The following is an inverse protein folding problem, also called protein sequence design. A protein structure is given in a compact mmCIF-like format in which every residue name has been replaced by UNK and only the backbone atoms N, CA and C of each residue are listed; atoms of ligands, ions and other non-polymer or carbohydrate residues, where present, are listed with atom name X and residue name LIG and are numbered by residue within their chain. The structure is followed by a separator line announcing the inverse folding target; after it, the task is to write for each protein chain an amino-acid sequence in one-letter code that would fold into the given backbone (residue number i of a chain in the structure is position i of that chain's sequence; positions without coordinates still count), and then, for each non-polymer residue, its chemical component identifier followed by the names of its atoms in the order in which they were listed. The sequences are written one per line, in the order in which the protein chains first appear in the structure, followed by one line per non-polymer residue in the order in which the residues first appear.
data_IF_767161078512
#
_entry.id   IF_767161078512
#
_cell.length_a   1.000
_cell.length_b   1.000
_cell.length_c   1.000
_cell.angle_alpha   90.00
_cell.angle_beta   90.00
_cell.angle_gamma   90.00
#
_symmetry.space_group_name_H-M   'P 1'
#
loop_
_entity.id
_entity.type
_entity.pdbx_description
1 polymer ?
#
# COMPACT_ATOMS: atom_id res chain seq x y z
N UNK A 1 6.09 39.82 28.49
CA UNK A 1 6.12 39.50 27.02
C UNK A 1 6.98 38.64 26.34
N UNK A 2 7.87 37.94 27.06
CA UNK A 2 8.56 37.29 26.54
C UNK A 2 8.23 35.89 26.44
N UNK A 3 7.37 35.02 27.58
CA UNK A 3 6.41 33.84 27.24
C UNK A 3 5.13 33.60 25.97
N UNK A 4 4.57 35.41 25.74
CA UNK A 4 3.86 34.96 24.05
C UNK A 4 4.52 34.74 23.29
N UNK A 5 5.74 35.15 22.63
CA UNK A 5 6.70 34.63 21.50
C UNK A 5 7.22 33.22 21.64
N UNK A 6 7.15 32.58 22.66
CA UNK A 6 7.83 31.11 22.57
C UNK A 6 6.90 30.23 21.92
N UNK A 7 5.75 30.57 23.30
CA UNK A 7 4.41 30.33 22.35
C UNK A 7 3.70 29.81 20.85
N UNK A 8 4.03 31.36 20.54
CA UNK A 8 3.36 31.67 18.98
C UNK A 8 4.59 30.61 18.05
N UNK A 9 5.88 31.17 18.53
CA UNK A 9 6.95 30.22 17.54
C UNK A 9 6.81 28.36 17.64
N UNK A 10 7.18 28.12 18.61
CA UNK A 10 6.09 26.20 19.04
C UNK A 10 5.18 26.51 18.18
N UNK A 11 3.71 26.99 18.59
CA UNK A 11 2.43 26.77 17.37
C UNK A 11 2.72 27.03 15.73
N UNK A 12 3.64 27.56 15.47
CA UNK A 12 4.09 27.86 13.96
C UNK A 12 4.90 26.80 13.51
N UNK A 13 5.86 26.27 14.37
CA UNK A 13 6.82 25.02 14.08
C UNK A 13 5.61 23.78 13.75
N UNK A 14 4.66 24.08 14.24
CA UNK A 14 4.15 22.40 15.05
C UNK A 14 3.12 22.43 13.36
N UNK A 15 2.60 23.92 13.04
CA UNK A 15 1.86 23.59 12.11
C UNK A 15 2.40 23.63 10.65
N UNK A 16 4.09 24.32 10.68
CA UNK A 16 4.47 24.44 9.40
C UNK A 16 5.13 22.47 8.77
N UNK A 17 5.16 21.57 10.24
CA UNK A 17 5.63 20.47 9.89
C UNK A 17 4.51 19.38 9.78
N UNK A 18 3.36 19.74 10.72
CA UNK A 18 2.24 19.10 9.70
C UNK A 18 1.29 19.33 8.26
N UNK A 19 2.03 20.82 7.48
CA UNK A 19 1.38 20.70 6.13
C UNK A 19 2.26 20.10 5.51
N UNK A 20 4.13 19.86 5.93
CA UNK A 20 4.40 19.71 5.06
C UNK A 20 4.25 17.63 4.65
N UNK A 21 3.64 17.10 6.41
CA UNK A 21 3.47 15.62 6.10
C UNK A 21 2.06 15.60 5.20
N UNK A 22 1.62 16.53 5.41
CA UNK A 22 -0.05 16.29 4.89
C UNK A 22 0.29 16.59 3.36
N UNK A 23 1.27 17.67 2.51
CA UNK A 23 1.68 17.67 1.31
C UNK A 23 2.90 16.37 0.70
N UNK A 24 3.68 15.77 1.66
CA UNK A 24 4.38 14.56 1.44
C UNK A 24 3.17 13.28 1.28
N UNK A 25 2.68 13.09 1.97
CA UNK A 25 1.43 11.64 2.29
C UNK A 25 0.71 12.27 1.18
N UNK A 26 0.34 13.05 0.28
CA UNK A 26 -1.05 13.75 0.39
C UNK A 26 -2.22 12.98 0.19
N UNK A 27 -2.45 13.94 1.49
CA UNK A 27 -3.49 13.67 2.27
C UNK A 27 -4.36 13.92 2.44
N UNK A 28 -4.76 14.98 1.21
CA UNK A 28 -5.80 15.59 0.73
C UNK A 28 -6.48 14.67 -0.81
N UNK A 29 -5.76 13.14 -0.97
CA UNK A 29 -6.68 12.77 -2.23
C UNK A 29 -7.62 12.27 -1.83
N UNK A 30 -7.87 11.62 -0.64
CA UNK A 30 -9.40 10.91 -0.48
C UNK A 30 -9.72 11.64 0.40
N UNK A 31 -9.41 12.47 1.11
CA UNK A 31 -10.12 13.58 2.46
C UNK A 31 -11.55 13.75 2.01
N UNK A 32 -11.59 13.90 0.73
CA UNK A 32 -13.27 14.44 0.52
C UNK A 32 -14.12 13.12 0.59
N UNK A 33 -13.71 12.22 -0.04
CA UNK A 33 -14.61 11.13 -0.14
C UNK A 33 -14.66 10.17 1.17
N UNK A 34 -13.14 10.64 2.19
CA UNK A 34 -13.26 9.46 3.43
C UNK A 34 -14.52 10.45 4.33
N UNK A 35 -15.16 11.78 4.28
CA UNK A 35 -15.96 12.29 4.58
C UNK A 35 -17.53 11.91 4.01
N UNK A 36 -17.34 11.69 2.67
CA UNK A 36 -18.89 11.40 2.61
C UNK A 36 -19.05 10.13 2.16
N UNK A 37 -18.22 8.72 2.23
CA UNK A 37 -18.25 7.73 2.50
C UNK A 37 -19.43 7.07 3.41
N UNK A 38 -20.31 6.80 2.92
CA UNK A 38 -21.35 6.24 3.71
C UNK A 38 -20.88 4.84 4.05
N UNK A 39 -21.06 3.95 5.00
CA UNK A 39 -20.63 3.27 5.93
C UNK A 39 -21.13 1.93 5.07
N UNK A 40 -19.82 1.07 4.66
CA UNK A 40 -19.87 0.03 4.15
C UNK A 40 -19.68 -1.31 5.06
N UNK A 41 -21.19 -2.13 4.95
CA UNK A 41 -20.90 -3.77 5.70
C UNK A 41 -20.08 -4.05 5.13
N UNK A 42 -19.10 -4.87 6.25
CA UNK A 42 -18.18 -5.57 5.74
C UNK A 42 -17.16 -5.11 4.83
N UNK A 43 -16.72 -3.58 5.19
CA UNK A 43 -15.57 -2.59 4.38
C UNK A 43 -14.66 -3.55 4.19
N UNK A 44 -13.82 -3.50 2.89
CA UNK A 44 -12.09 -3.83 2.65
C UNK A 44 -11.65 -3.00 2.21
N UNK A 45 -10.54 -2.40 2.86
CA UNK A 45 -10.00 -1.37 2.22
C UNK A 45 -8.38 -1.88 2.04
N UNK A 46 -8.06 -1.73 0.23
CA UNK A 46 -6.99 -1.67 -0.01
C UNK A 46 -6.24 -0.45 -0.43
N UNK A 47 -5.17 -0.81 0.42
CA UNK A 47 -4.05 -0.31 1.09
C UNK A 47 -2.92 -0.59 0.42
N UNK A 48 -2.17 0.80 -0.50
CA UNK A 48 -1.32 0.62 -1.36
C UNK A 48 -0.86 1.97 -2.53
N UNK A 49 -0.10 1.50 -3.49
CA UNK A 49 0.46 2.86 -4.18
C UNK A 49 -0.39 2.59 -5.53
N UNK A 50 0.26 3.06 -7.02
CA UNK A 50 -0.33 2.86 -8.17
C UNK A 50 -0.84 1.45 -8.42
N UNK A 51 -0.31 0.45 -8.19
CA UNK A 51 -0.99 -0.87 -8.34
C UNK A 51 -1.79 -1.33 -7.81
N UNK A 52 -2.26 -0.50 -6.70
CA UNK A 52 -3.93 -0.48 -6.00
C UNK A 52 -4.73 0.48 -6.79
N UNK A 53 -4.03 2.30 -6.78
CA UNK A 53 -4.81 3.03 -7.64
C UNK A 53 -5.96 2.53 -8.51
N UNK A 54 -4.89 1.99 -9.88
CA UNK A 54 -5.02 1.54 -10.94
C UNK A 54 -6.11 0.74 -10.89
N UNK A 55 -6.08 -0.08 -10.20
CA UNK A 55 -6.71 -1.84 -9.92
C UNK A 55 -8.73 -1.69 -10.09
N UNK A 56 -9.26 -0.19 -9.49
CA UNK A 56 -10.43 0.21 -10.01
C UNK A 56 -10.64 0.47 -11.49
N UNK A 57 -9.55 1.38 -12.02
CA UNK A 57 -10.04 2.11 -13.11
C UNK A 57 -9.51 0.55 -14.12
N UNK A 58 -9.46 -0.69 -14.07
CA UNK A 58 -8.53 -1.43 -15.00
C UNK A 58 -10.17 -2.38 -14.65
N UNK A 59 -10.74 -2.66 -13.47
CA UNK A 59 -11.89 -4.00 -13.24
C UNK A 59 -12.84 -3.00 -12.23
N UNK A 60 -13.35 -2.21 -12.89
CA UNK A 60 -14.75 -1.61 -12.54
C UNK A 60 -15.45 -2.45 -11.66
N UNK A 61 -16.26 -3.52 -12.63
CA UNK A 61 -17.20 -4.54 -12.28
C UNK A 61 -16.43 -5.02 -10.45
N UNK A 62 -15.53 -5.55 -10.74
CA UNK A 62 -14.89 -6.35 -9.37
C UNK A 62 -15.23 -5.27 -7.99
N UNK A 63 -15.02 -4.09 -8.19
CA UNK A 63 -15.79 -3.06 -7.21
C UNK A 63 -16.71 -2.92 -7.49
N UNK A 64 -17.43 -2.67 -7.94
CA UNK A 64 -19.00 -2.80 -8.08
C UNK A 64 -20.07 -4.29 -7.25
N UNK A 65 -18.68 -5.63 -7.39
CA UNK A 65 -19.30 -6.91 -6.69
C UNK A 65 -19.01 -6.68 -5.56
N UNK A 66 -17.89 -6.12 -5.33
CA UNK A 66 -17.39 -6.69 -3.29
C UNK A 66 -17.27 -5.14 -2.51
N UNK A 67 -17.92 -5.13 -1.47
CA UNK A 67 -17.32 -3.97 -0.48
C UNK A 67 -16.17 -3.40 -0.01
N UNK A 68 -15.38 -3.48 -1.46
CA UNK A 68 -14.09 -2.95 -2.02
C UNK A 68 -13.68 -1.04 -1.21
N UNK A 69 -13.05 -0.74 -1.23
CA UNK A 69 -12.37 0.54 -1.03
C UNK A 69 -11.24 1.15 -1.16
N UNK A 70 -11.04 1.29 -2.54
CA UNK A 70 -9.53 1.72 -2.91
C UNK A 70 -8.81 3.07 -2.33
N UNK A 71 -7.99 2.59 -1.28
CA UNK A 71 -6.79 3.71 -0.92
C UNK A 71 -5.46 3.18 -1.52
N UNK A 72 -5.06 3.36 -2.76
CA UNK A 72 -4.32 3.54 -3.76
C UNK A 72 -3.38 4.58 -3.80
N UNK A 73 -2.37 5.02 -3.85
CA UNK A 73 -1.46 6.60 -4.72
C UNK A 73 -0.65 5.93 -5.22
N UNK A 74 -0.70 6.39 -6.54
CA UNK A 74 0.64 6.49 -7.70
C UNK A 74 2.11 7.10 -6.54
N UNK A 75 3.00 5.98 -7.09
CA UNK A 75 4.22 6.38 -6.46
C UNK A 75 4.80 6.25 -4.72
N UNK A 76 3.63 6.03 -3.99
CA UNK A 76 3.67 6.18 -3.03
C UNK A 76 4.48 4.97 -2.39
N UNK A 77 5.77 5.50 -1.20
CA UNK A 77 6.69 4.50 0.06
C UNK A 77 5.22 4.11 0.53
N UNK A 78 5.74 3.32 1.53
CA UNK A 78 5.69 3.00 2.98
C UNK A 78 5.49 3.42 3.72
N UNK A 79 6.06 4.56 3.88
CA UNK A 79 6.60 5.46 4.78
C UNK A 79 5.19 6.53 4.61
N UNK A 80 4.94 6.90 3.49
CA UNK A 80 3.97 7.44 3.25
C UNK A 80 2.56 6.91 3.46
N UNK A 81 2.31 6.14 3.30
CA UNK A 81 1.31 5.10 3.13
C UNK A 81 0.63 5.29 5.25
N UNK A 82 2.12 4.90 6.19
CA UNK A 82 1.94 4.68 7.72
C UNK A 82 1.45 6.25 7.60
N UNK A 83 1.73 7.37 7.15
CA UNK A 83 1.23 8.63 7.45
C UNK A 83 0.35 9.24 7.13
N UNK A 84 -0.70 7.95 6.34
CA UNK A 84 -2.04 8.77 5.65
C UNK A 84 -2.80 7.35 6.03
N UNK A 85 -2.24 6.31 7.15
CA UNK A 85 -3.09 5.21 7.22
C UNK A 85 -4.24 5.44 8.26
N UNK A 86 -4.03 6.48 8.93
CA UNK A 86 -5.30 6.57 10.34
C UNK A 86 -6.33 7.01 9.46
N UNK A 87 -6.01 8.40 8.56
CA UNK A 87 -7.19 8.46 7.77
C UNK A 87 -8.04 8.00 6.64
N UNK A 88 -7.32 6.48 5.91
CA UNK A 88 -7.50 6.20 4.79
C UNK A 88 -8.35 4.98 5.06
N UNK A 89 -7.54 4.34 6.68
CA UNK A 89 -7.79 3.15 6.78
C UNK A 89 -8.98 3.37 8.31
N UNK A 90 -8.41 3.60 9.41
CA UNK A 90 -8.61 3.21 10.82
C UNK A 90 -10.00 4.26 11.12
N UNK A 91 -10.26 5.18 10.11
CA UNK A 91 -10.92 5.97 10.21
C UNK A 91 -12.45 5.82 9.60
N UNK A 92 -12.64 4.72 8.31
CA UNK A 92 -13.32 4.01 8.01
C UNK A 92 -13.77 3.12 8.55
N UNK A 93 -13.35 2.79 9.48
CA UNK A 93 -13.71 1.35 10.35
C UNK A 93 -14.01 0.08 9.54
N UNK A 94 -13.41 -0.67 8.71
CA UNK A 94 -13.20 -1.39 7.79
C UNK A 94 -13.37 -2.59 8.64
N UNK A 95 -13.65 -4.08 8.05
CA UNK A 95 -13.64 -5.05 8.67
C UNK A 95 -12.45 -5.73 8.67
N UNK A 96 -11.55 -5.52 7.18
CA UNK A 96 -10.35 -5.83 6.50
C UNK A 96 -9.64 -4.48 6.32
N UNK A 97 -8.00 -4.97 5.96
CA UNK A 97 -7.22 -3.77 5.72
C UNK A 97 -6.49 -5.21 5.28
N UNK A 98 -5.97 -4.74 3.07
CA UNK A 98 -5.55 -5.23 2.25
C UNK A 98 -4.34 -4.18 2.28
N UNK A 99 -2.75 -4.76 2.30
CA UNK A 99 -1.56 -3.99 2.01
C UNK A 99 -0.83 -4.53 1.01
N UNK A 100 -0.76 -3.67 0.06
CA UNK A 100 -0.25 -3.63 -0.79
C UNK A 100 1.12 -2.76 -0.98
N UNK A 101 2.67 -2.94 -0.39
CA UNK A 101 3.40 -2.03 -0.44
C UNK A 101 4.91 -2.29 -0.37
N UNK A 102 5.93 -1.07 -1.18
CA UNK A 102 6.90 -1.89 -1.08
C UNK A 102 7.89 -1.92 -2.20
N UNK A 103 6.90 -1.48 -3.63
CA UNK A 103 7.99 -1.68 -5.18
C UNK A 103 8.35 0.14 -4.77
N UNK A 104 7.82 0.92 -4.41
CA UNK A 104 8.27 2.21 -4.73
C UNK A 104 9.44 2.60 -4.01
N UNK A 105 9.34 1.83 -2.63
CA UNK A 105 10.94 2.06 -1.99
C UNK A 105 11.74 1.97 -2.57
N UNK A 106 11.95 0.32 -3.35
CA UNK A 106 12.92 -0.05 -4.04
C UNK A 106 13.24 0.49 -4.84
N UNK A 107 12.69 1.16 -5.32
CA UNK A 107 12.35 2.00 -6.57
C UNK A 107 13.19 3.43 -6.21
N UNK A 108 13.27 3.67 -4.69
CA UNK A 108 13.80 4.65 -4.22
C UNK A 108 13.43 6.28 -4.85
N UNK A 109 11.75 5.81 -4.58
CA UNK A 109 10.62 7.64 -5.09
C UNK A 109 10.79 8.13 -4.10
N UNK A 110 11.55 7.99 -2.93
CA UNK A 110 11.88 9.06 -1.29
C UNK A 110 12.89 9.03 -1.24
N UNK A 111 13.61 8.55 -1.85
CA UNK A 111 15.34 8.15 -1.61
C UNK A 111 15.61 6.61 -0.68
N UNK A 112 16.68 6.99 -0.72
CA UNK A 112 17.17 5.24 -0.26
C UNK A 112 16.98 5.24 0.77
N UNK A 113 16.30 3.58 1.23
CA UNK A 113 15.85 2.99 2.39
C UNK A 113 16.57 1.78 2.46
N UNK A 114 16.28 1.37 3.27
CA UNK A 114 16.82 -0.21 3.87
C UNK A 114 15.78 -1.40 3.60
N UNK A 115 15.66 -2.19 2.95
CA UNK A 115 14.82 -3.30 3.23
C UNK A 115 14.23 -3.60 4.78
N UNK A 116 14.91 -3.54 5.86
CA UNK A 116 14.37 -3.38 7.41
C UNK A 116 13.39 -2.55 7.52
N UNK A 117 13.43 -1.02 7.25
CA UNK A 117 13.13 0.19 7.17
C UNK A 117 11.61 0.02 6.53
N UNK A 118 11.42 -0.77 5.35
CA UNK A 118 10.19 -1.14 4.52
C UNK A 118 9.85 -1.77 5.26
N UNK A 119 10.07 -3.03 5.69
CA UNK A 119 9.33 -3.98 6.78
C UNK A 119 8.91 -3.54 8.38
N UNK A 120 9.49 -2.75 8.32
CA UNK A 120 9.21 -1.98 9.70
C UNK A 120 7.66 -0.93 9.56
N UNK A 121 7.79 -0.64 8.13
CA UNK A 121 6.62 0.42 7.83
C UNK A 121 5.47 -0.21 7.75
N UNK A 122 5.85 -1.56 7.56
CA UNK A 122 4.53 -2.82 7.02
C UNK A 122 4.27 -3.39 8.32
N UNK A 123 4.79 -3.77 9.32
CA UNK A 123 4.91 -3.90 10.62
C UNK A 123 4.14 -2.94 11.34
N UNK A 124 4.09 -1.58 11.19
CA UNK A 124 3.49 -0.14 12.13
C UNK A 124 2.04 -0.55 11.24
N UNK A 125 1.62 -0.80 9.63
CA UNK A 125 0.34 -0.83 9.29
C UNK A 125 -0.58 -1.81 9.88
N UNK A 126 0.29 -3.20 9.86
CA UNK A 126 -0.18 -4.19 10.85
C UNK A 126 -0.49 -3.62 12.43
N UNK A 127 0.30 -3.29 12.66
CA UNK A 127 -0.27 -3.19 14.50
C UNK A 127 -1.10 -2.20 14.47
N UNK A 128 -1.01 -1.15 13.79
CA UNK A 128 -2.07 -0.20 13.84
C UNK A 128 -3.62 -0.42 13.24
N UNK A 129 -3.58 -1.67 12.49
CA UNK A 129 -4.93 -2.15 11.89
C UNK A 129 -5.50 -3.18 13.40
N UNK A 130 -4.48 -4.03 13.73
CA UNK A 130 -5.19 -5.02 14.51
C UNK A 130 -5.81 -4.23 16.41
N UNK A 131 -4.88 -3.00 16.69
CA UNK A 131 -4.87 -2.46 17.57
C UNK A 131 -6.59 -1.89 17.45
N UNK A 132 -7.23 -1.20 16.38
CA UNK A 132 -8.62 -0.95 15.83
C UNK A 132 -9.12 -2.20 15.77
N UNK A 133 -9.26 -3.34 15.51
CA UNK A 133 -9.55 -4.70 15.70
C UNK A 133 -10.11 -5.03 14.24
N UNK A 134 -9.54 -4.29 12.96
CA UNK A 134 -9.04 -4.65 11.85
C UNK A 134 -8.29 -5.85 11.31
N UNK A 135 -8.55 -6.63 10.40
CA UNK A 135 -8.12 -7.68 9.62
C UNK A 135 -7.36 -7.46 8.93
N UNK A 136 -5.60 -7.57 9.07
CA UNK A 136 -4.86 -7.28 8.03
C UNK A 136 -4.80 -8.34 7.32
N UNK A 137 -4.40 -8.47 5.73
CA UNK A 137 -4.07 -9.28 4.91
C UNK A 137 -3.08 -8.53 4.14
N UNK A 138 -1.90 -8.92 4.32
CA UNK A 138 -0.63 -8.92 3.68
C UNK A 138 -0.29 -9.66 2.35
N UNK A 139 -0.22 -8.57 1.24
CA UNK A 139 0.43 -9.03 -0.03
C UNK A 139 1.70 -9.26 -0.19
N UNK A 140 2.69 -10.50 -1.45
CA UNK A 140 3.44 -9.97 -2.21
C UNK A 140 3.42 -8.75 -3.04
N UNK A 141 4.80 -8.26 -2.60
CA UNK A 141 4.94 -7.15 -3.99
C UNK A 141 4.75 -8.12 -4.64
N UNK A 142 4.57 -7.50 -6.26
CA UNK A 142 4.25 -8.00 -7.14
C UNK A 142 6.11 -8.15 -8.16
N UNK A 143 5.86 -9.09 -9.15
CA UNK A 143 7.59 -9.38 -9.80
C UNK A 143 7.86 -8.00 -10.38
N UNK A 144 9.18 -7.68 -10.32
CA UNK A 144 9.85 -7.04 -11.03
C UNK A 144 11.16 -6.94 -10.74
N UNK A 145 11.90 -6.63 -12.93
CA UNK A 145 13.29 -6.85 -12.73
C UNK A 145 14.11 -5.41 -13.23
N UNK A 146 13.26 -4.52 -13.19
CA UNK A 146 13.42 -2.96 -14.15
C UNK A 146 12.92 -2.36 -13.90
N UNK A 147 13.26 -0.99 -13.26
CA UNK A 147 12.03 0.30 -13.40
C UNK A 147 12.88 0.97 -14.76
N UNK A 148 11.25 1.58 -15.81
CA UNK A 148 11.99 2.24 -16.77
C UNK A 148 12.22 3.67 -16.71
N UNK A 149 11.41 3.97 -14.95
CA UNK A 149 11.69 5.30 -14.79
C UNK A 149 13.29 5.46 -13.67
N UNK A 150 13.89 4.53 -13.57
CA UNK A 150 14.91 4.39 -12.50
C UNK A 150 15.94 3.17 -13.26
N UNK A 151 16.27 3.19 -14.33
CA UNK A 151 17.23 1.68 -14.93
C UNK A 151 18.62 1.80 -14.45
N UNK A 152 19.10 2.71 -12.96
CA UNK A 152 19.84 1.86 -12.38
C UNK A 152 20.18 1.48 -11.21
N UNK A 153 18.38 0.92 -10.92
CA UNK A 153 17.64 -0.26 -9.91
C UNK A 153 17.59 -1.43 -10.44
N UNK A 154 17.94 -2.55 -10.02
CA UNK A 154 17.57 -3.80 -9.98
C UNK A 154 16.66 -4.60 -8.58
N UNK A 155 15.39 -4.51 -9.42
CA UNK A 155 14.69 -4.67 -8.00
C UNK A 155 14.76 -6.18 -7.78
N UNK A 156 14.29 -6.88 -8.46
CA UNK A 156 14.42 -8.23 -8.59
C UNK A 156 14.51 -9.24 -7.15
N UNK A 157 16.28 -8.88 -6.89
CA UNK A 157 16.21 -9.92 -5.49
C UNK A 157 16.11 -8.86 -4.28
N UNK A 158 15.93 -7.70 -4.67
CA UNK A 158 15.35 -6.87 -3.01
C UNK A 158 13.79 -7.15 -2.93
N UNK A 159 12.44 -7.50 -4.22
CA UNK A 159 11.42 -7.56 -3.73
C UNK A 159 11.50 -9.27 -3.78
N UNK A 160 12.41 -10.31 -3.90
CA UNK A 160 12.53 -11.27 -3.28
C UNK A 160 12.83 -11.68 -2.40
N UNK A 161 13.57 -10.76 -1.58
CA UNK A 161 13.97 -10.79 -0.01
C UNK A 161 13.08 -10.05 1.09
N UNK A 162 12.33 -8.72 0.36
CA UNK A 162 11.39 -8.27 0.82
C UNK A 162 9.88 -8.92 0.98
N UNK A 163 9.21 -9.90 0.17
CA UNK A 163 8.43 -10.82 0.38
C UNK A 163 8.89 -11.88 1.06
N UNK A 164 9.96 -12.65 1.03
CA UNK A 164 10.59 -13.23 2.09
C UNK A 164 10.03 -13.15 3.65
N UNK A 165 10.63 -11.97 3.92
CA UNK A 165 10.85 -11.62 5.39
C UNK A 165 8.78 -11.13 5.44
N UNK A 166 7.83 -10.51 4.47
CA UNK A 166 6.78 -10.36 4.67
C UNK A 166 5.80 -11.51 5.03
N UNK A 167 6.21 -12.75 4.07
CA UNK A 167 5.65 -13.93 3.90
C UNK A 167 5.97 -14.71 5.35
N UNK A 168 7.09 -14.23 6.22
CA UNK A 168 7.64 -15.22 6.83
C UNK A 168 6.58 -14.64 8.31
N UNK A 169 6.69 -13.05 8.45
CA UNK A 169 6.06 -12.51 9.49
C UNK A 169 4.79 -12.82 9.71
N UNK A 170 3.73 -12.83 8.38
CA UNK A 170 2.20 -13.41 8.36
C UNK A 170 2.26 -14.75 8.90
N UNK A 171 3.00 -15.74 8.60
CA UNK A 171 3.36 -17.20 8.82
C UNK A 171 3.14 -17.02 10.76
N UNK A 172 4.21 -16.70 11.26
CA UNK A 172 4.74 -16.12 12.10
C UNK A 172 3.30 -15.71 13.28
N UNK A 173 2.90 -14.49 12.50
CA UNK A 173 1.98 -13.83 13.26
C UNK A 173 0.19 -14.12 12.94
N UNK A 174 -0.57 -15.15 12.17
CA UNK A 174 -1.06 -16.22 11.87
C UNK A 174 -1.78 -15.10 11.18
N UNK A 175 -1.28 -14.19 10.19
CA UNK A 175 -1.97 -12.91 8.85
C UNK A 175 -2.31 -13.91 7.81
N UNK A 176 -3.24 -13.32 7.15
CA UNK A 176 -3.35 -14.07 5.43
C UNK A 176 -2.47 -13.33 4.83
N UNK A 177 -1.60 -14.19 4.06
CA UNK A 177 -0.91 -13.94 3.26
C UNK A 177 -1.46 -14.29 1.41
N UNK A 178 -1.28 -13.17 0.87
CA UNK A 178 -1.60 -13.29 -0.59
C UNK A 178 -0.38 -13.47 -1.65
N UNK A 179 -0.18 -14.31 -2.26
CA UNK A 179 1.04 -14.80 -2.84
C UNK A 179 0.96 -14.28 -3.87
N UNK A 180 0.57 -12.83 -4.94
CA UNK A 180 0.55 -12.50 -6.22
C UNK A 180 2.26 -13.03 -6.95
N UNK A 181 3.09 -12.76 -6.36
CA UNK A 181 4.53 -12.91 -6.88
C UNK A 181 4.99 -14.98 -7.98
N UNK A 182 4.42 -15.56 -6.87
CA UNK A 182 4.38 -16.79 -7.44
C UNK A 182 3.85 -17.20 -8.54
N UNK A 183 2.48 -16.29 -8.68
CA UNK A 183 1.78 -16.83 -9.70
C UNK A 183 2.31 -15.87 -11.27
N UNK A 184 2.67 -14.66 -10.96
CA UNK A 184 2.90 -13.42 -12.10
C UNK A 184 4.55 -13.23 -12.27
N UNK A 185 5.29 -14.17 -11.41
CA UNK A 185 6.82 -13.90 -12.08
C UNK A 185 6.94 -14.77 -12.89
N UNK A 186 7.99 -14.22 -14.44
CA UNK A 186 8.71 -14.35 -15.28
C UNK A 186 9.85 -15.26 -14.62
N UNK A 187 10.37 -16.02 -16.05
CA UNK A 187 11.77 -16.66 -16.17
C UNK A 187 12.99 -15.93 -15.39
N UNK A 188 13.00 -14.56 -15.78
CA UNK A 188 13.86 -13.56 -15.56
C UNK A 188 13.23 -12.60 -14.29
N UNK A 189 12.74 -12.93 -13.41
CA UNK A 189 11.65 -12.82 -12.06
C UNK A 189 11.14 -11.08 -12.27
N UNK A 190 11.00 -11.32 -13.70
CA UNK A 190 10.04 -9.69 -14.08
C UNK A 190 8.40 -10.12 -14.12
N UNK A 191 7.69 -9.44 -13.84
CA UNK A 191 6.23 -9.91 -14.10
C UNK A 191 6.17 -10.68 -15.83
N UNK A 192 5.27 -11.53 -15.97
CA UNK A 192 4.94 -11.97 -17.31
C UNK A 192 4.24 -11.03 -18.20
N UNK A 193 4.58 -10.77 -18.95
CA UNK A 193 4.46 -9.60 -20.22
C UNK A 193 2.65 -9.60 -20.58
N UNK A 194 2.42 -11.35 -20.71
CA UNK A 194 0.44 -11.20 -20.17
C UNK A 194 0.36 -10.45 -19.32
N UNK A 195 0.61 -10.22 -18.18
CA UNK A 195 0.04 -9.74 -17.03
C UNK A 195 0.22 -8.32 -16.80
N UNK A 196 1.49 -7.73 -16.84
CA UNK A 196 1.72 -6.66 -17.00
C UNK A 196 2.93 -5.76 -18.34
N UNK A 197 2.51 -4.97 -19.37
CA UNK A 197 3.69 -4.26 -20.85
C UNK A 197 4.76 -3.87 -20.32
N UNK A 198 4.35 -2.95 -18.72
CA UNK A 198 5.53 -1.64 -18.51
C UNK A 198 6.91 -2.95 -17.61
N UNK A 199 6.11 -3.96 -16.97
CA UNK A 199 6.98 -4.86 -16.66
C UNK A 199 6.64 -4.51 -14.68
N UNK A 200 6.23 -3.49 -14.08
CA UNK A 200 5.77 -3.35 -13.10
C UNK A 200 3.88 -3.39 -12.97
N UNK A 201 2.97 -2.73 -13.64
CA UNK A 201 2.04 -2.39 -13.87
C UNK A 201 1.33 -3.64 -13.90
N UNK A 202 -0.17 -3.81 -13.59
CA UNK A 202 -0.78 -4.89 -13.79
C UNK A 202 -1.82 -4.55 -14.74
N UNK A 203 -1.99 -4.83 -16.69
CA UNK A 203 -3.17 -5.24 -17.19
C UNK A 203 -4.32 -5.79 -16.95
N UNK A 204 -5.62 -5.84 -17.47
CA UNK A 204 -6.64 -6.59 -16.93
C UNK A 204 -6.42 -7.77 -16.59
N UNK A 205 -5.40 -8.56 -17.64
CA UNK A 205 -5.32 -9.97 -17.50
C UNK A 205 -4.67 -9.93 -15.58
N UNK A 206 -3.63 -9.27 -15.41
CA UNK A 206 -3.26 -9.26 -14.33
C UNK A 206 -3.95 -8.77 -13.40
N UNK A 207 -4.59 -7.90 -13.50
CA UNK A 207 -5.67 -7.90 -12.15
C UNK A 207 -6.34 -8.96 -12.09
N UNK A 208 -7.38 -9.74 -12.89
CA UNK A 208 -8.01 -10.66 -12.98
C UNK A 208 -7.23 -11.80 -12.40
N UNK A 209 -5.86 -12.30 -12.30
CA UNK A 209 -5.70 -13.09 -11.34
C UNK A 209 -5.29 -12.47 -9.99
N UNK A 210 -5.18 -11.34 -9.71
CA UNK A 210 -4.91 -11.10 -8.71
C UNK A 210 -6.46 -11.18 -7.72
N UNK A 211 -7.46 -10.47 -8.25
CA UNK A 211 -8.80 -10.94 -7.75
C UNK A 211 -8.94 -12.38 -7.44
N UNK A 212 -8.68 -13.39 -8.48
CA UNK A 212 -8.46 -14.20 -8.09
C UNK A 212 -8.18 -15.16 -6.86
N UNK A 213 -6.88 -14.65 -6.59
CA UNK A 213 -6.44 -14.52 -5.50
C UNK A 213 -6.69 -14.16 -3.91
N UNK A 214 -7.10 -13.36 -4.41
CA UNK A 214 -7.66 -11.93 -3.09
C UNK A 214 -9.00 -12.47 -2.57
N UNK A 215 -9.77 -12.84 -3.35
CA UNK A 215 -11.18 -13.46 -3.14
C UNK A 215 -11.24 -14.69 -2.40
N UNK A 216 -10.09 -15.38 -2.89
CA UNK A 216 -9.82 -16.82 -1.88
C UNK A 216 -9.37 -16.21 -0.29
N UNK A 217 -8.28 -15.60 -0.34
CA UNK A 217 -7.89 -14.91 0.98
C UNK A 217 -9.11 -14.20 1.95
N UNK A 218 -10.00 -13.11 0.88
CA UNK A 218 -11.26 -12.42 1.85
C UNK A 218 -12.51 -13.51 2.73
N UNK A 219 -12.49 -14.72 1.52
CA UNK A 219 -13.53 -15.92 1.76
C UNK A 219 -14.73 -15.14 2.30
N UNK A 220 -15.51 -14.77 0.94
CA UNK A 220 -16.75 -14.26 0.89
C UNK A 220 -17.77 -15.25 0.45
#
# INVERSE_FOLDING_TARGET
MKHIFTSILLLLFTNYNYAQVKEWANLKKYQSENQSLTPVKNAVVLMGDSITEFWKTNSPDFFAQYPLIDRGISGQTTSQMVARFKQDVIALKPKTVVILAGINDIAENTGPITLEAVFDNIEIMVNMAKTHKIRPILCSVLPANKFWWNSKIYPADKVIALNKKIKAYALKNKITYVDYYSVMVDADKGLQYQFGEDGVHPNPNGYKVMEALLLKALSF
#
